data_IF_198716636752
#
_entry.id   IF_198716636752
#
_cell.length_a   1.000
_cell.length_b   1.000
_cell.length_c   1.000
_cell.angle_alpha   90.00
_cell.angle_beta   90.00
_cell.angle_gamma   90.00
#
_symmetry.space_group_name_H-M   'P 1'
#
loop_
_entity.id
_entity.type
_entity.pdbx_description
1 polymer ?
#
# COMPACT_ATOMS: atom_id res chain seq x y z
N UNK A 1 -25.00 8.24 -22.42
CA UNK A 1 -24.82 7.80 -20.99
C UNK A 1 -24.67 6.69 -21.14
N UNK A 2 -25.80 5.59 -21.34
CA UNK A 2 -25.81 4.21 -21.36
C UNK A 2 -23.78 3.28 -22.24
N UNK A 3 -24.12 4.23 -23.40
CA UNK A 3 -23.36 3.35 -24.18
C UNK A 3 -21.89 3.81 -23.53
N UNK A 4 -21.55 4.87 -22.69
CA UNK A 4 -19.91 4.86 -22.14
C UNK A 4 -19.80 4.32 -20.75
N UNK A 5 -20.86 4.04 -20.50
CA UNK A 5 -20.73 2.92 -19.31
C UNK A 5 -20.99 1.47 -19.83
N UNK A 6 -21.39 1.09 -21.15
CA UNK A 6 -21.48 -0.33 -21.29
C UNK A 6 -20.06 -0.48 -22.07
N UNK A 7 -19.20 0.34 -22.31
CA UNK A 7 -17.50 0.62 -22.72
C UNK A 7 -17.01 0.27 -22.08
N UNK A 8 -17.33 1.18 -20.73
CA UNK A 8 -16.18 0.75 -19.81
C UNK A 8 -16.59 -0.46 -19.25
N UNK A 9 -17.88 -1.18 -18.74
CA UNK A 9 -18.15 -2.52 -18.81
C UNK A 9 -17.48 -3.33 -19.14
N UNK A 10 -17.73 -3.64 -20.52
CA UNK A 10 -17.32 -4.28 -21.84
C UNK A 10 -15.39 -4.07 -21.85
N UNK A 11 -14.89 -3.29 -21.08
CA UNK A 11 -13.30 -2.75 -20.94
C UNK A 11 -13.00 -3.97 -19.67
N UNK A 12 -13.52 -3.87 -18.65
CA UNK A 12 -13.14 -4.59 -17.70
C UNK A 12 -13.64 -5.63 -17.82
N UNK A 13 -14.53 -6.47 -18.40
CA UNK A 13 -15.13 -7.76 -18.52
C UNK A 13 -13.52 -8.49 -19.22
N UNK A 14 -13.00 -7.72 -20.46
CA UNK A 14 -11.79 -8.56 -21.27
C UNK A 14 -10.31 -8.59 -20.18
N UNK A 15 -10.09 -7.60 -19.42
CA UNK A 15 -9.46 -7.69 -18.16
C UNK A 15 -9.49 -9.27 -16.89
N UNK A 16 -10.14 -9.79 -16.89
CA UNK A 16 -10.71 -10.76 -15.86
C UNK A 16 -9.53 -11.96 -15.56
N UNK A 17 -8.48 -11.59 -15.90
CA UNK A 17 -7.14 -12.44 -15.48
C UNK A 17 -6.20 -11.51 -15.53
N UNK A 18 -5.73 -10.37 -15.51
CA UNK A 18 -4.42 -9.50 -15.27
C UNK A 18 -4.44 -8.75 -14.40
N UNK A 19 -3.58 -8.84 -13.42
CA UNK A 19 -3.19 -7.90 -11.80
C UNK A 19 -3.43 -6.52 -12.47
N UNK A 20 -3.89 -5.47 -11.76
CA UNK A 20 -4.24 -4.04 -11.67
C UNK A 20 -2.85 -3.62 -11.21
N UNK A 21 -2.02 -4.11 -10.64
CA UNK A 21 -1.04 -3.59 -10.14
C UNK A 21 0.14 -5.10 -10.01
N UNK A 22 0.71 -5.21 -11.11
CA UNK A 22 2.05 -5.94 -10.72
C UNK A 22 3.69 -5.69 -10.95
N UNK A 23 4.53 -5.65 -10.19
CA UNK A 23 5.73 -5.87 -9.49
C UNK A 23 6.38 -6.87 -9.94
N UNK A 24 7.49 -6.95 -10.98
CA UNK A 24 8.11 -7.99 -11.02
C UNK A 24 10.25 -7.66 -11.09
N UNK A 25 10.52 -8.45 -9.62
CA UNK A 25 11.81 -8.45 -8.83
C UNK A 25 12.37 -7.14 -8.98
N UNK A 26 11.84 -5.79 -8.78
CA UNK A 26 12.01 -4.52 -8.31
C UNK A 26 13.09 -3.96 -7.92
N UNK A 27 14.39 -3.62 -8.46
CA UNK A 27 15.37 -3.38 -7.64
C UNK A 27 15.65 -1.34 -7.95
N UNK A 28 15.61 -0.84 -6.37
CA UNK A 28 16.13 0.47 -6.57
C UNK A 28 17.30 1.25 -5.37
N UNK A 29 17.95 1.99 -5.77
CA UNK A 29 18.77 2.33 -4.86
C UNK A 29 18.82 4.00 -4.76
N UNK A 30 19.01 4.52 -3.57
CA UNK A 30 19.44 6.54 -3.21
C UNK A 30 20.85 6.45 -3.22
N UNK A 31 21.25 6.88 -4.60
CA UNK A 31 22.71 7.13 -4.44
C UNK A 31 23.57 8.48 -3.54
N UNK A 32 23.92 7.90 -2.92
CA UNK A 32 24.81 8.83 -1.24
C UNK A 32 26.30 9.21 -2.17
N UNK A 33 26.49 10.02 -1.13
CA UNK A 33 27.99 10.42 -1.18
C UNK A 33 29.09 9.47 -1.47
N UNK A 34 29.37 8.77 -0.48
CA UNK A 34 29.87 7.30 -0.26
C UNK A 34 29.73 6.28 -0.36
N UNK A 35 28.03 5.40 -0.38
CA UNK A 35 27.65 4.63 -1.06
C UNK A 35 26.37 4.88 -1.41
N UNK A 36 25.40 3.47 -2.28
CA UNK A 36 24.23 3.63 -2.33
C UNK A 36 23.15 2.65 -1.68
N UNK A 37 22.24 3.89 -1.10
CA UNK A 37 21.26 2.36 0.20
C UNK A 37 20.44 1.81 -1.07
N UNK A 38 20.23 0.74 -0.94
CA UNK A 38 19.28 -0.11 -1.93
C UNK A 38 18.22 -0.50 -0.66
N UNK A 39 17.25 0.58 -1.61
CA UNK A 39 15.74 0.71 -0.77
C UNK A 39 15.00 -0.36 -1.18
N UNK A 40 14.93 -1.18 -2.29
CA UNK A 40 14.31 -2.36 -2.31
C UNK A 40 15.53 -3.30 -3.24
N UNK A 41 15.16 -4.68 -3.09
CA UNK A 41 16.04 -5.31 -3.39
C UNK A 41 15.37 -6.85 -4.08
N UNK A 42 14.64 -6.21 -5.03
CA UNK A 42 13.99 -7.95 -6.14
C UNK A 42 12.53 -8.01 -5.90
N UNK A 43 12.12 -6.57 -5.12
CA UNK A 43 10.78 -6.88 -4.98
C UNK A 43 9.80 -7.13 -6.06
N UNK A 44 8.72 -8.78 -6.03
CA UNK A 44 8.29 -9.27 -6.74
C UNK A 44 6.51 -9.14 -5.87
N UNK A 45 5.33 -8.39 -6.34
CA UNK A 45 3.95 -8.22 -5.89
C UNK A 45 3.54 -7.93 -6.87
N UNK A 46 1.51 -8.56 -6.57
CA UNK A 46 0.75 -7.98 -7.40
C UNK A 46 -0.61 -8.05 -6.91
N UNK A 47 -1.62 -7.06 -7.07
CA UNK A 47 -2.93 -7.04 -6.75
C UNK A 47 -3.68 -7.01 -7.80
N UNK A 48 -4.80 -8.17 -7.64
CA UNK A 48 -5.74 -8.49 -8.44
C UNK A 48 -7.16 -7.48 -8.58
N UNK A 49 -8.02 -7.36 -9.49
CA UNK A 49 -8.93 -6.38 -9.73
C UNK A 49 -10.18 -6.60 -8.43
N UNK A 50 -10.16 -5.69 -7.72
CA UNK A 50 -11.02 -5.57 -6.49
C UNK A 50 -10.22 -6.02 -5.11
N UNK A 51 -9.20 -6.86 -4.98
CA UNK A 51 -8.33 -7.23 -4.17
C UNK A 51 -8.15 -5.96 -2.97
N UNK A 52 -7.49 -6.59 -1.55
CA UNK A 52 -7.42 -5.55 -0.87
C UNK A 52 -5.90 -6.67 -0.16
N UNK A 53 -5.31 -5.94 -0.34
CA UNK A 53 -3.31 -6.56 -0.71
C UNK A 53 -2.85 -5.67 0.59
N UNK A 54 -2.51 -6.59 1.60
CA UNK A 54 -1.55 -5.81 2.83
C UNK A 54 -0.14 -5.61 2.43
N UNK A 55 0.89 -4.73 2.26
CA UNK A 55 2.20 -4.58 2.75
C UNK A 55 3.10 -4.39 4.07
N UNK A 56 3.07 -4.56 4.57
CA UNK A 56 3.50 -5.14 6.00
C UNK A 56 5.28 -4.95 6.66
N UNK A 57 5.57 -4.27 7.56
CA UNK A 57 6.96 -4.45 8.21
C UNK A 57 7.42 -3.23 8.68
N UNK A 58 8.46 -3.16 9.65
CA UNK A 58 9.18 -2.13 10.37
C UNK A 58 9.13 -0.90 9.27
N UNK A 59 9.49 0.34 10.12
CA UNK A 59 9.63 1.57 9.28
C UNK A 59 11.18 1.16 8.57
N UNK A 60 11.70 1.81 7.35
CA UNK A 60 12.52 1.26 6.74
C UNK A 60 12.42 0.12 5.94
N UNK A 61 11.57 -0.48 5.75
CA UNK A 61 11.84 -1.16 4.95
C UNK A 61 11.73 -1.67 3.70
N UNK A 62 10.91 -0.33 2.96
CA UNK A 62 11.27 -0.10 1.36
C UNK A 62 9.38 0.06 1.34
N UNK A 63 8.42 0.05 1.93
CA UNK A 63 6.94 0.00 1.41
C UNK A 63 6.08 1.54 1.15
N UNK A 64 6.77 2.43 2.07
CA UNK A 64 6.99 3.73 0.76
C UNK A 64 6.94 4.23 -0.01
N UNK A 65 8.38 3.99 -0.56
CA UNK A 65 9.37 2.91 -1.17
C UNK A 65 8.58 2.82 -2.81
N UNK A 66 8.15 1.56 -2.33
CA UNK A 66 7.35 1.04 -3.62
C UNK A 66 6.10 1.44 -3.89
N UNK A 67 5.87 2.02 -2.82
CA UNK A 67 3.85 2.83 -3.17
C UNK A 67 3.80 4.33 -4.17
N UNK A 68 5.73 5.07 -3.52
CA UNK A 68 5.58 6.03 -4.34
C UNK A 68 6.34 5.56 -5.57
N UNK A 69 7.11 4.99 -5.81
CA UNK A 69 7.09 4.65 -7.27
C UNK A 69 6.69 3.86 -8.39
N UNK A 70 5.67 3.24 -7.87
CA UNK A 70 4.33 2.97 -8.38
C UNK A 70 3.71 3.75 -9.25
N UNK A 71 3.62 5.15 -8.51
CA UNK A 71 2.71 6.37 -9.26
C UNK A 71 3.60 7.22 -9.84
N UNK A 72 4.85 6.73 -9.69
CA UNK A 72 6.13 7.87 -10.40
C UNK A 72 6.43 9.05 -9.65
N UNK A 73 6.14 8.76 -8.23
CA UNK A 73 5.83 9.88 -6.85
C UNK A 73 7.55 10.30 -6.49
N UNK A 74 8.27 9.25 -6.97
CA UNK A 74 9.70 9.79 -6.09
C UNK A 74 10.06 11.15 -7.00
N UNK A 75 11.29 11.65 -6.13
CA UNK A 75 11.68 13.27 -7.00
C UNK A 75 12.75 12.19 -8.03
N UNK A 76 12.86 13.05 -9.09
CA UNK A 76 13.42 12.51 -10.41
C UNK A 76 15.21 12.34 -9.86
N UNK A 77 15.76 11.95 -10.61
CA UNK A 77 17.40 12.23 -10.27
C UNK A 77 17.56 11.84 -8.76
N UNK A 78 16.62 11.47 -7.35
CA UNK A 78 17.12 11.36 -6.08
C UNK A 78 17.47 9.82 -5.91
N UNK A 79 17.02 8.83 -7.40
CA UNK A 79 16.76 7.62 -6.89
C UNK A 79 17.56 6.79 -8.67
N UNK A 80 17.67 5.50 -8.73
CA UNK A 80 18.29 4.42 -9.42
C UNK A 80 17.44 3.63 -9.66
N UNK A 81 16.55 3.34 -10.70
CA UNK A 81 16.21 1.75 -10.94
C UNK A 81 17.12 0.76 -11.17
N UNK A 82 17.83 -0.09 -10.66
CA UNK A 82 18.06 -1.01 -10.82
C UNK A 82 18.22 -2.39 -12.24
N UNK A 83 16.77 -2.86 -11.89
CA UNK A 83 16.12 -3.46 -12.69
C UNK A 83 14.81 -3.75 -12.11
N UNK A 84 13.97 -5.13 -13.22
CA UNK A 84 12.57 -5.19 -12.49
C UNK A 84 11.80 -4.06 -13.32
N UNK A 85 10.36 -4.52 -13.00
CA UNK A 85 9.21 -3.41 -13.30
C UNK A 85 7.99 -3.30 -13.27
N UNK A 86 7.69 -1.98 -13.26
CA UNK A 86 6.32 -1.74 -12.37
C UNK A 86 5.20 -1.96 -14.00
N UNK A 87 4.40 -2.60 -13.42
CA UNK A 87 2.76 -2.26 -14.89
C UNK A 87 1.94 -2.49 -13.90
N UNK A 88 1.19 -1.07 -14.02
CA UNK A 88 0.26 -0.59 -13.54
C UNK A 88 -1.45 -0.18 -14.55
N UNK A 89 -2.11 -0.97 -14.08
CA UNK A 89 -3.61 -1.08 -15.32
C UNK A 89 -2.71 -1.35 -16.82
N UNK A 90 -1.92 -1.90 -16.88
CA UNK A 90 -1.36 -2.35 -18.57
C UNK A 90 -0.25 -1.02 -18.65
N UNK A 91 -0.09 -0.44 -18.23
CA UNK A 91 1.34 0.82 -18.08
C UNK A 91 2.73 0.54 -17.54
N UNK A 92 3.50 0.73 -18.28
CA UNK A 92 5.24 0.94 -18.14
C UNK A 92 5.14 1.38 -17.36
N UNK A 93 5.14 1.49 -15.80
CA UNK A 93 5.15 2.81 -15.38
C UNK A 93 6.28 3.81 -14.87
N UNK A 94 7.82 2.94 -15.38
CA UNK A 94 8.97 3.40 -15.49
C UNK A 94 9.61 4.30 -16.54
N UNK A 95 8.50 3.88 -17.75
CA UNK A 95 8.80 4.30 -18.58
C UNK A 95 8.04 5.34 -19.24
N UNK A 96 7.12 5.85 -18.93
CA UNK A 96 6.21 6.83 -18.69
C UNK A 96 6.83 7.92 -18.73
N UNK A 97 6.52 9.33 -19.11
CA UNK A 97 6.91 10.73 -19.13
C UNK A 97 5.94 11.26 -17.66
N UNK A 98 6.42 12.63 -17.41
CA UNK A 98 5.75 12.88 -16.34
C UNK A 98 4.53 13.70 -17.37
N UNK A 99 4.41 13.96 -18.22
CA UNK A 99 2.70 14.46 -19.17
C UNK A 99 2.15 12.75 -18.91
N UNK A 100 2.40 11.47 -19.16
CA UNK A 100 1.66 10.63 -19.34
C UNK A 100 1.46 9.61 -18.19
N UNK A 101 2.26 10.16 -16.89
CA UNK A 101 2.05 9.96 -15.97
C UNK A 101 1.05 10.71 -15.09
N UNK A 102 0.91 11.71 -15.72
CA UNK A 102 0.00 12.97 -14.97
C UNK A 102 -1.85 12.25 -15.36
N UNK A 103 -2.08 11.27 -16.15
CA UNK A 103 -3.05 10.93 -16.75
C UNK A 103 -3.83 9.63 -16.15
N UNK A 104 -2.60 9.20 -15.44
CA UNK A 104 -2.52 7.83 -14.76
C UNK A 104 -3.25 8.07 -13.36
N UNK A 105 -2.44 9.16 -12.88
CA UNK A 105 -2.41 9.79 -11.49
C UNK A 105 -4.29 10.15 -11.29
N UNK A 106 -4.51 9.79 -10.15
CA UNK A 106 -6.21 10.35 -9.94
C UNK A 106 -7.16 9.54 -10.88
N UNK A 107 -6.59 8.96 -11.81
CA UNK A 107 -8.20 8.94 -12.77
C UNK A 107 -7.94 7.10 -12.86
N UNK A 108 -7.06 6.29 -13.03
CA UNK A 108 -6.67 4.86 -12.82
C UNK A 108 -6.19 4.64 -11.74
N UNK A 109 -5.09 5.10 -11.16
CA UNK A 109 -4.43 4.95 -9.60
C UNK A 109 -4.62 5.89 -8.92
N UNK A 110 -4.92 5.95 -7.50
CA UNK A 110 -5.02 7.15 -6.38
C UNK A 110 -4.03 7.04 -5.36
N UNK A 111 -3.95 7.97 -4.53
CA UNK A 111 -3.03 7.44 -3.51
C UNK A 111 -3.57 8.25 -2.23
N UNK A 112 -3.48 7.69 -0.97
CA UNK A 112 -4.01 8.22 0.24
C UNK A 112 -2.96 8.46 1.11
N UNK A 113 -2.21 9.41 1.63
CA UNK A 113 -0.61 9.35 2.15
C UNK A 113 -1.25 9.28 3.24
N UNK A 114 0.52 9.30 4.42
CA UNK A 114 0.16 9.06 5.51
C UNK A 114 0.03 10.40 6.42
N UNK A 115 -0.28 11.53 6.23
CA UNK A 115 -0.53 12.62 7.09
C UNK A 115 -1.38 13.21 6.24
N UNK A 116 -2.56 13.78 6.75
CA UNK A 116 -3.71 14.17 6.47
C UNK A 116 -3.56 15.62 6.37
N UNK A 117 -2.85 15.80 7.04
CA UNK A 117 -2.33 17.91 7.49
C UNK A 117 -1.77 18.22 6.22
N UNK A 118 -1.07 17.22 5.58
CA UNK A 118 -0.10 18.21 4.27
C UNK A 118 -0.57 17.42 2.96
N UNK A 119 -1.42 16.67 2.68
CA UNK A 119 -2.10 16.12 1.71
C UNK A 119 -2.99 16.87 1.23
N UNK A 120 -4.06 17.79 2.18
CA UNK A 120 -4.76 18.96 1.75
C UNK A 120 -4.21 20.31 1.96
N UNK A 121 -4.23 20.99 0.58
CA UNK A 121 -3.81 22.59 0.68
C UNK A 121 -4.62 23.06 1.71
N UNK A 122 -3.58 23.92 2.78
CA UNK A 122 -4.88 24.42 3.98
C UNK A 122 -4.91 25.88 3.41
N UNK A 123 -4.11 26.21 2.02
CA UNK A 123 -5.04 27.81 1.37
C UNK A 123 -6.07 27.43 1.07
N UNK A 124 -6.26 26.62 0.41
CA UNK A 124 -7.27 26.43 -0.53
C UNK A 124 -8.71 25.57 -0.07
N UNK A 125 -9.96 25.90 -0.32
CA UNK A 125 -11.33 25.50 -0.08
C UNK A 125 -11.33 23.96 -0.24
N UNK A 126 -11.70 23.09 0.50
CA UNK A 126 -12.30 21.53 0.44
C UNK A 126 -12.93 21.78 -1.40
N UNK A 127 -14.40 22.08 -1.59
CA UNK A 127 -14.70 22.35 -3.03
C UNK A 127 -13.81 22.12 -4.14
N UNK A 128 -12.88 23.49 -4.20
CA UNK A 128 -11.96 23.97 -5.06
C UNK A 128 -11.15 22.49 -5.28
N UNK A 129 -10.55 21.98 -4.32
CA UNK A 129 -9.68 20.62 -4.60
C UNK A 129 -10.20 19.49 -4.97
N UNK A 130 -11.48 19.19 -4.75
CA UNK A 130 -11.87 18.09 -5.32
C UNK A 130 -12.82 18.29 -6.87
N UNK A 131 -13.23 19.91 -6.94
CA UNK A 131 -13.73 20.41 -8.46
C UNK A 131 -11.87 20.22 -9.31
N UNK A 132 -10.90 20.68 -8.82
CA UNK A 132 -10.00 20.61 -9.85
C UNK A 132 -9.78 19.10 -10.47
N UNK A 133 -9.82 18.29 -9.18
CA UNK A 133 -9.37 16.67 -9.44
C UNK A 133 -10.12 16.20 -10.55
N UNK A 134 -11.97 16.36 -10.03
CA UNK A 134 -12.92 15.63 -10.95
C UNK A 134 -12.87 16.72 -12.40
N UNK A 135 -12.60 17.90 -12.62
CA UNK A 135 -12.70 18.46 -13.95
C UNK A 135 -11.18 17.87 -14.76
N UNK A 136 -10.41 17.89 -14.39
CA UNK A 136 -8.75 17.14 -14.49
C UNK A 136 -9.30 15.95 -15.66
N UNK A 137 -9.78 15.12 -15.06
CA UNK A 137 -10.03 13.72 -15.32
C UNK A 137 -11.23 13.45 -15.84
N UNK A 138 -12.04 14.26 -15.97
CA UNK A 138 -14.13 13.92 -16.45
C UNK A 138 -14.10 14.84 -17.34
N UNK A 139 -15.06 14.27 -18.23
CA UNK A 139 -15.76 15.66 -19.49
C UNK A 139 -16.91 16.39 -18.46
N UNK A 140 -17.07 16.18 -17.06
CA UNK A 140 -17.96 16.80 -16.50
C UNK A 140 -17.90 18.57 -16.77
N UNK A 141 -18.90 19.10 -16.70
CA UNK A 141 -19.58 20.63 -16.92
C UNK A 141 -19.20 21.28 -14.85
N UNK A 142 -19.02 22.25 -14.97
CA UNK A 142 -18.70 23.11 -13.56
C UNK A 142 -20.11 22.30 -12.32
N UNK A 143 -21.38 22.36 -12.90
CA UNK A 143 -22.50 22.14 -12.28
C UNK A 143 -22.33 20.20 -11.72
N UNK A 144 -22.31 20.16 -12.58
CA UNK A 144 -22.13 18.54 -12.68
C UNK A 144 -20.95 17.56 -11.87
N UNK A 145 -19.58 18.34 -12.04
CA UNK A 145 -18.67 18.40 -11.24
C UNK A 145 -19.17 18.76 -9.65
N UNK A 146 -19.62 20.14 -9.37
CA UNK A 146 -20.11 19.89 -7.99
C UNK A 146 -20.83 19.16 -7.64
N UNK A 147 -21.66 18.86 -8.25
CA UNK A 147 -23.12 17.38 -7.83
C UNK A 147 -22.53 16.26 -7.43
N UNK A 148 -21.08 16.23 -8.31
CA UNK A 148 -20.30 14.49 -7.60
C UNK A 148 -19.73 15.18 -6.65
N UNK A 149 -19.24 15.80 -6.35
CA UNK A 149 -18.27 16.70 -5.04
C UNK A 149 -19.14 16.16 -3.63
N UNK A 150 -20.35 17.25 -3.90
CA UNK A 150 -21.55 16.30 -3.18
C UNK A 150 -22.06 14.94 -2.55
N UNK A 151 -21.98 14.62 -3.55
CA UNK A 151 -22.38 13.03 -3.34
C UNK A 151 -21.18 12.33 -2.76
N UNK A 152 -19.80 12.36 -3.19
CA UNK A 152 -18.93 12.05 -2.56
C UNK A 152 -18.72 12.06 -1.19
N UNK A 153 -18.74 12.92 -0.96
CA UNK A 153 -18.84 14.11 0.52
C UNK A 153 -20.11 13.19 1.36
N UNK A 154 -20.87 12.60 0.82
CA UNK A 154 -22.37 11.96 1.39
C UNK A 154 -21.82 10.92 1.39
N UNK A 155 -21.63 10.03 0.39
CA UNK A 155 -20.71 8.81 0.26
C UNK A 155 -19.69 8.67 1.72
N UNK A 156 -19.20 9.40 2.28
CA UNK A 156 -17.90 9.56 3.13
C UNK A 156 -18.69 9.81 4.37
N UNK A 157 -19.76 9.89 4.48
CA UNK A 157 -20.82 10.13 5.52
C UNK A 157 -20.37 11.33 6.07
N UNK A 158 -19.91 12.50 5.81
CA UNK A 158 -20.07 13.67 5.75
C UNK A 158 -21.43 14.55 5.57
N UNK A 159 -21.69 15.24 7.10
CA UNK A 159 -23.03 15.73 7.18
C UNK A 159 -22.99 17.12 6.34
N UNK A 160 -23.44 17.82 5.42
CA UNK A 160 -23.97 19.19 5.47
C UNK A 160 -22.86 19.24 4.44
N UNK A 161 -22.72 18.43 3.22
CA UNK A 161 -21.67 18.52 2.47
C UNK A 161 -21.68 19.53 1.44
N UNK A 162 -22.40 20.62 1.44
CA UNK A 162 -22.47 21.51 0.53
C UNK A 162 -21.41 23.14 1.37
N UNK A 163 -22.03 23.07 3.07
CA UNK A 163 -20.73 24.13 3.60
C UNK A 163 -19.75 23.35 3.73
N UNK A 164 -19.64 22.24 3.55
CA UNK A 164 -17.98 21.42 3.85
C UNK A 164 -17.42 21.88 2.71
N UNK A 165 -17.93 21.59 1.83
CA UNK A 165 -17.08 22.32 0.22
C UNK A 165 -16.48 23.87 0.36
N UNK A 166 -17.49 24.50 0.92
CA UNK A 166 -17.25 26.01 1.32
C UNK A 166 -16.02 25.96 2.29
N UNK A 167 -15.59 25.20 3.22
CA UNK A 167 -14.74 25.16 3.92
C UNK A 167 -12.89 24.85 3.43
N UNK A 168 -11.93 25.64 4.44
CA UNK A 168 -10.56 25.28 4.44
C UNK A 168 -10.65 23.82 5.64
N UNK A 169 -9.27 23.54 5.49
CA UNK A 169 -8.82 21.59 5.70
C UNK A 169 -9.02 22.28 7.52
N UNK A 170 -8.34 23.55 7.82
CA UNK A 170 -7.59 23.78 8.71
C UNK A 170 -9.33 23.53 10.07
N UNK A 171 -10.51 24.15 9.30
CA UNK A 171 -11.70 24.14 10.17
C UNK A 171 -12.18 22.78 10.30
N UNK A 172 -11.49 21.83 10.32
CA UNK A 172 -12.21 20.44 10.06
C UNK A 172 -11.18 19.62 10.87
N UNK A 173 -12.11 18.75 11.89
CA UNK A 173 -11.64 17.65 12.45
C UNK A 173 -10.73 16.66 11.88
N UNK A 174 -9.30 16.09 12.06
CA UNK A 174 -9.04 15.15 11.30
C UNK A 174 -9.68 14.14 10.99
N UNK A 175 -10.47 13.33 11.77
CA UNK A 175 -11.02 12.07 11.15
C UNK A 175 -12.15 12.83 9.57
N UNK A 176 -12.58 13.89 9.94
CA UNK A 176 -13.18 14.83 8.23
C UNK A 176 -12.37 14.94 7.46
N UNK A 177 -11.25 15.67 7.83
CA UNK A 177 -10.24 15.71 6.73
C UNK A 177 -10.27 14.50 5.96
N UNK A 178 -9.79 13.01 6.75
CA UNK A 178 -9.32 11.83 6.08
C UNK A 178 -10.24 11.43 5.71
N UNK A 179 -11.47 11.58 5.88
CA UNK A 179 -12.98 11.09 4.80
C UNK A 179 -12.85 12.07 3.45
N UNK A 180 -12.30 13.40 3.69
CA UNK A 180 -12.41 14.18 2.52
C UNK A 180 -11.45 13.52 1.26
N UNK A 181 -10.05 13.19 2.28
CA UNK A 181 -9.16 12.35 1.30
C UNK A 181 -9.31 11.37 0.61
N UNK A 182 -10.57 10.53 1.41
CA UNK A 182 -10.75 9.28 0.93
C UNK A 182 -11.91 9.85 -0.45
N UNK A 183 -12.60 10.67 -0.49
CA UNK A 183 -13.24 11.05 -1.16
C UNK A 183 -12.66 11.53 -2.44
N UNK A 184 -11.17 12.51 -2.37
CA UNK A 184 -11.05 12.88 -3.62
C UNK A 184 -10.06 11.63 -4.15
N UNK A 185 -9.83 10.67 -3.07
CA UNK A 185 -9.23 9.43 -4.13
C UNK A 185 -9.71 8.54 -4.77
N UNK A 186 -11.31 8.42 -4.37
CA UNK A 186 -12.25 7.78 -5.22
C UNK A 186 -12.81 9.00 -6.22
N UNK A 187 -12.63 10.12 -6.53
CA UNK A 187 -13.36 11.25 -7.30
C UNK A 187 -13.68 10.85 -8.68
N UNK A 188 -12.48 9.76 -9.32
CA UNK A 188 -12.26 9.29 -10.49
C UNK A 188 -12.73 7.94 -10.88
N UNK A 189 -13.01 6.99 -9.84
CA UNK A 189 -13.14 5.73 -9.36
C UNK A 189 -12.05 5.09 -10.08
N UNK A 190 -10.86 5.06 -9.14
CA UNK A 190 -9.53 4.60 -9.73
C UNK A 190 -9.74 3.10 -9.89
N UNK A 191 -9.01 2.64 -10.36
CA UNK A 191 -8.50 0.68 -10.75
C UNK A 191 -8.18 0.40 -9.16
N UNK A 192 -7.27 1.05 -8.96
CA UNK A 192 -6.23 0.72 -7.53
C UNK A 192 -6.16 1.99 -6.88
N UNK A 193 -6.19 1.71 -5.33
CA UNK A 193 -5.93 2.91 -4.28
C UNK A 193 -4.51 2.18 -3.41
N UNK A 194 -3.73 3.15 -3.52
CA UNK A 194 -2.58 3.12 -2.55
C UNK A 194 -3.11 3.95 -1.41
N UNK A 195 -3.07 2.99 -0.27
CA UNK A 195 -3.20 4.01 1.07
C UNK A 195 -1.85 3.24 1.90
N UNK A 196 -1.32 4.61 2.26
CA UNK A 196 0.12 4.32 2.46
C UNK A 196 -0.29 5.07 4.43
N UNK A 197 -0.12 4.06 5.24
CA UNK A 197 -0.23 4.45 6.71
C UNK A 197 -1.37 5.28 6.84
N UNK A 198 -2.92 5.45 6.17
CA UNK A 198 -4.03 5.74 6.02
C UNK A 198 -4.37 6.53 7.21
N UNK A 199 -4.24 5.95 8.63
CA UNK A 199 -4.62 6.33 9.98
C UNK A 199 -3.96 6.73 11.22
N UNK A 200 -2.62 6.62 10.70
CA UNK A 200 -1.19 6.73 11.81
C UNK A 200 -2.07 8.24 12.81
N UNK A 201 -2.79 9.05 12.13
CA UNK A 201 -2.93 10.49 12.79
C UNK A 201 -4.36 10.29 13.41
N UNK A 202 -4.68 9.03 13.57
CA UNK A 202 -6.17 8.83 13.98
C UNK A 202 -6.05 8.31 15.44
N UNK A 203 -7.11 8.12 16.63
CA UNK A 203 -7.26 7.26 17.41
C UNK A 203 -8.14 6.38 16.66
N UNK A 204 -7.66 5.32 17.65
CA UNK A 204 -8.10 3.67 17.07
C UNK A 204 -9.62 3.45 17.03
N UNK A 205 -10.91 4.41 17.26
CA UNK A 205 -12.26 4.32 16.64
C UNK A 205 -12.31 4.56 15.84
N UNK A 206 -11.66 5.67 15.93
CA UNK A 206 -11.70 6.62 14.30
C UNK A 206 -11.40 5.98 13.07
N UNK A 207 -10.28 5.23 13.59
CA UNK A 207 -8.54 4.58 12.47
C UNK A 207 -10.33 3.16 11.53
N UNK A 208 -10.86 2.54 12.87
CA UNK A 208 -11.41 1.12 12.38
C UNK A 208 -12.34 1.75 11.90
N UNK A 209 -13.22 2.76 11.64
CA UNK A 209 -14.53 3.38 11.41
C UNK A 209 -13.83 3.99 9.77
N UNK A 210 -12.84 4.97 9.49
CA UNK A 210 -12.41 5.45 8.51
C UNK A 210 -11.87 4.13 7.72
N UNK A 211 -11.31 2.70 8.10
CA UNK A 211 -10.85 1.51 7.32
C UNK A 211 -11.75 0.59 6.84
N UNK A 212 -12.76 0.77 7.39
CA UNK A 212 -14.20 0.28 7.17
C UNK A 212 -15.19 0.92 6.05
N UNK A 213 -15.07 2.25 6.19
CA UNK A 213 -16.00 2.73 5.12
C UNK A 213 -14.69 2.41 4.02
N UNK A 214 -13.25 2.81 4.13
CA UNK A 214 -12.71 2.69 2.94
C UNK A 214 -12.74 1.60 2.16
N UNK A 215 -12.71 0.11 2.83
CA UNK A 215 -13.14 -0.87 2.52
C UNK A 215 -14.35 -1.58 1.73
N UNK A 216 -15.47 -0.45 2.22
CA UNK A 216 -16.95 -0.31 1.63
C UNK A 216 -17.12 -0.03 0.49
N UNK A 217 -16.67 1.14 0.11
CA UNK A 217 -16.27 2.22 -0.79
C UNK A 217 -15.62 1.07 -1.77
N UNK A 218 -14.60 1.06 -1.44
CA UNK A 218 -13.60 -0.02 -2.85
C UNK A 218 -14.37 -1.56 -3.38
N UNK A 219 -15.23 -2.47 -2.24
CA UNK A 219 -15.42 -2.93 -2.52
C UNK A 219 -17.07 -3.08 -3.55
N UNK A 220 -17.55 -1.85 -3.03
CA UNK A 220 -18.77 -1.14 -4.17
C UNK A 220 -18.58 -1.11 -5.39
N UNK A 221 -17.09 -0.45 -5.27
CA UNK A 221 -16.81 0.15 -6.87
C UNK A 221 -15.59 -0.58 -7.48
N UNK A 222 -15.29 -1.80 -7.04
CA UNK A 222 -14.80 -2.74 -7.83
C UNK A 222 -12.93 -2.22 -7.57
N UNK A 223 -12.80 -1.20 -6.98
CA UNK A 223 -11.24 -0.65 -6.85
C UNK A 223 -10.50 -1.56 -6.08
N UNK A 224 -9.43 -2.42 -6.77
CA UNK A 224 -8.11 -2.38 -6.14
C UNK A 224 -7.32 -2.10 -4.87
N UNK A 225 -6.86 -2.56 -3.72
CA UNK A 225 -6.31 -1.69 -2.53
C UNK A 225 -4.64 -2.34 -2.49
N UNK A 226 -4.13 -1.33 -2.13
CA UNK A 226 -2.71 -1.47 -1.87
C UNK A 226 -2.60 -1.14 -0.63
N UNK A 227 -2.52 -1.80 1.12
CA UNK A 227 -2.50 -0.85 2.00
C UNK A 227 -1.11 -1.21 2.70
N UNK A 228 -0.53 -0.23 3.02
CA UNK A 228 0.96 -0.04 3.44
C UNK A 228 0.75 0.23 4.60
N UNK A 229 1.41 -1.01 5.82
CA UNK A 229 0.86 -0.58 6.96
C UNK A 229 2.46 -1.52 8.23
N UNK A 230 2.61 -0.86 9.15
CA UNK A 230 3.31 -1.26 10.27
C UNK A 230 2.37 -2.08 11.19
N UNK A 231 1.05 -2.27 10.83
CA UNK A 231 0.36 -3.05 11.71
C UNK A 231 -0.28 -4.12 11.64
N UNK A 232 -0.23 -5.34 11.79
CA UNK A 232 -0.50 -6.84 11.52
C UNK A 232 -2.15 -6.77 11.80
N UNK A 233 -2.27 -6.29 13.34
CA UNK A 233 -3.61 -6.24 13.69
C UNK A 233 -4.76 -5.97 12.15
N UNK A 234 -4.48 -5.08 11.47
CA UNK A 234 -5.18 -4.30 11.01
C UNK A 234 -5.00 -4.85 9.23
N UNK A 235 -4.10 -5.87 9.14
CA UNK A 235 -3.72 -6.44 8.17
C UNK A 235 -4.96 -7.55 8.39
N UNK A 236 -4.54 -8.18 9.04
CA UNK A 236 -5.85 -9.50 9.65
C UNK A 236 -7.04 -9.64 9.36
N UNK A 237 -7.36 -8.15 9.74
CA UNK A 237 -9.12 -7.17 9.81
C UNK A 237 -9.37 -7.07 8.23
N UNK A 238 -8.89 -6.65 7.58
CA UNK A 238 -9.02 -5.85 6.53
C UNK A 238 -8.58 -6.33 5.01
N UNK A 239 -6.87 -6.79 5.07
CA UNK A 239 -6.97 -7.88 3.47
C UNK A 239 -6.93 -8.93 3.40
N UNK A 240 -7.12 -9.45 1.82
CA UNK A 240 -7.03 -10.68 1.56
C UNK A 240 -5.91 -11.31 1.61
N UNK A 241 -4.79 -10.47 1.19
CA UNK A 241 -3.50 -11.04 1.56
C UNK A 241 -2.56 -10.23 1.71
N UNK A 242 -1.50 -11.05 2.30
CA UNK A 242 -0.21 -10.27 2.84
C UNK A 242 1.25 -10.18 2.08
N UNK A 243 2.16 -9.42 1.88
CA UNK A 243 3.29 -9.25 1.72
C UNK A 243 4.03 -8.79 2.91
N UNK A 244 4.82 -9.11 3.65
CA UNK A 244 6.02 -9.06 5.05
C UNK A 244 7.05 -8.36 4.12
N UNK A 245 7.39 -7.46 4.38
CA UNK A 245 8.50 -6.71 3.64
C UNK A 245 9.58 -6.20 4.47
N UNK A 246 10.88 -6.95 4.65
CA UNK A 246 11.67 -6.62 5.52
C UNK A 246 12.89 -6.19 4.60
N UNK A 247 14.01 -4.96 4.98
CA UNK A 247 15.11 -4.70 4.75
C UNK A 247 15.19 -4.58 3.06
N UNK A 248 14.23 -4.06 2.61
CA UNK A 248 13.73 -3.50 1.05
C UNK A 248 13.47 -4.92 0.39
N UNK A 249 13.07 -5.88 0.97
CA UNK A 249 12.86 -7.24 0.10
C UNK A 249 11.54 -8.04 0.79
N UNK A 250 10.70 -8.88 0.13
CA UNK A 250 9.48 -9.58 0.84
C UNK A 250 10.16 -11.20 1.24
N UNK A 251 10.08 -11.31 2.43
CA UNK A 251 10.31 -12.51 3.11
C UNK A 251 9.12 -13.60 3.87
N UNK A 252 8.50 -13.06 3.42
CA UNK A 252 6.99 -13.96 3.54
C UNK A 252 5.48 -13.32 2.47
N UNK A 253 4.45 -14.09 1.91
CA UNK A 253 3.56 -13.50 1.55
C UNK A 253 3.01 -14.68 1.30
N UNK A 254 1.44 -14.50 1.30
CA UNK A 254 0.30 -15.56 1.40
C UNK A 254 -1.38 -15.01 1.24
N UNK A 255 -2.13 -15.37 1.82
CA UNK A 255 -3.56 -15.68 2.15
C UNK A 255 -3.29 -15.16 3.51
N UNK A 256 -3.97 -13.70 3.86
CA UNK A 256 -3.66 -13.22 5.38
C UNK A 256 -3.93 -14.23 6.45
N UNK A 257 -5.27 -14.82 6.31
CA UNK A 257 -5.25 -15.99 7.02
C UNK A 257 -4.31 -16.91 7.42
N UNK A 258 -4.16 -17.81 6.45
CA UNK A 258 -2.52 -18.49 6.40
C UNK A 258 -1.03 -18.07 6.93
N UNK A 259 -1.05 -16.61 6.60
CA UNK A 259 0.21 -15.97 7.07
C UNK A 259 -0.03 -15.98 8.56
N UNK A 260 -1.40 -15.28 9.04
CA UNK A 260 -1.87 -15.21 10.16
C UNK A 260 -1.80 -16.24 11.31
N UNK A 261 -2.12 -16.84 10.54
CA UNK A 261 -2.49 -18.78 11.40
C UNK A 261 -1.22 -19.68 11.66
N UNK A 262 -0.25 -19.43 11.06
CA UNK A 262 1.06 -20.54 10.44
C UNK A 262 2.14 -19.07 9.88
N UNK A 263 2.35 -18.10 10.64
CA UNK A 263 3.89 -17.50 10.00
C UNK A 263 5.38 -18.71 10.27
N UNK A 264 5.93 -18.51 8.73
CA UNK A 264 6.80 -19.31 8.59
C UNK A 264 8.36 -18.37 8.60
N UNK A 265 8.09 -17.18 8.28
CA UNK A 265 9.56 -16.74 8.27
C UNK A 265 9.41 -16.22 9.73
N UNK A 266 11.28 -16.10 10.49
CA UNK A 266 11.35 -15.74 11.85
C UNK A 266 10.88 -14.55 11.88
N UNK A 267 10.85 -13.31 11.15
CA UNK A 267 10.28 -11.81 11.30
C UNK A 267 9.18 -11.75 11.37
N UNK A 268 8.37 -12.80 10.78
CA UNK A 268 6.94 -12.74 10.46
C UNK A 268 5.98 -13.19 12.13
N UNK A 269 6.92 -14.54 12.57
CA UNK A 269 6.65 -14.78 13.90
C UNK A 269 7.16 -13.61 14.78
N UNK A 270 8.04 -13.04 14.71
CA UNK A 270 8.68 -11.85 15.58
C UNK A 270 7.27 -10.79 15.81
N UNK A 271 6.89 -10.57 14.62
CA UNK A 271 6.12 -9.07 14.31
C UNK A 271 4.61 -9.44 15.01
N UNK A 272 4.26 -10.95 14.93
CA UNK A 272 3.35 -11.62 15.34
C UNK A 272 2.97 -12.02 17.12
N UNK A 273 4.41 -12.04 17.48
CA UNK A 273 4.49 -12.25 18.94
C UNK A 273 4.40 -10.77 19.82
N UNK A 274 4.63 -9.48 18.97
CA UNK A 274 4.70 -7.98 19.16
C UNK A 274 2.83 -7.41 19.76
N UNK A 275 2.22 -8.52 18.96
CA UNK A 275 0.61 -8.12 18.97
C UNK A 275 0.34 -7.73 20.46
N UNK A 276 -0.11 -6.81 20.72
CA UNK A 276 -1.00 -7.02 22.34
C UNK A 276 -1.59 -7.64 22.47
N UNK A 277 -2.93 -8.32 21.66
CA UNK A 277 -3.78 -9.11 21.81
C UNK A 277 -3.28 -11.14 22.53
N UNK A 278 -1.69 -10.52 21.95
CA UNK A 278 -1.34 -11.73 22.41
C UNK A 278 -0.33 -12.09 23.66
N UNK A 279 -0.32 -10.53 24.28
CA UNK A 279 1.04 -10.60 25.42
C UNK A 279 0.09 -11.13 26.68
N UNK A 280 0.61 -11.90 27.90
CA UNK A 280 0.65 -12.23 28.75
C UNK A 280 -0.11 -10.94 29.89
N UNK A 281 -1.20 -10.76 30.59
CA UNK A 281 -1.28 -9.70 31.22
C UNK A 281 -0.17 -9.44 32.23
N UNK A 282 0.67 -8.52 32.77
CA UNK A 282 2.00 -8.36 33.67
C UNK A 282 2.79 -8.86 33.08
N UNK A 283 2.96 -9.19 31.96
CA UNK A 283 4.05 -9.54 31.30
C UNK A 283 4.62 -8.05 30.63
N UNK A 284 6.08 -8.00 30.04
CA UNK A 284 6.89 -7.07 28.92
C UNK A 284 6.05 -7.87 27.89
N UNK A 285 5.44 -6.28 27.22
CA UNK A 285 5.51 -6.85 25.58
C UNK A 285 6.67 -7.54 24.69
N UNK A 286 6.82 -8.50 23.99
CA UNK A 286 7.66 -9.20 22.88
C UNK A 286 8.18 -7.93 21.99
N UNK A 287 9.38 -7.93 21.67
CA UNK A 287 9.84 -7.25 21.34
C UNK A 287 10.75 -7.84 20.31
N UNK A 288 11.20 -7.66 18.69
CA UNK A 288 12.59 -8.30 17.61
C UNK A 288 13.68 -7.63 18.33
N UNK A 289 14.21 -8.41 18.94
CA UNK A 289 15.93 -7.64 19.33
C UNK A 289 16.81 -7.24 18.27
N UNK A 290 17.61 -6.00 18.13
CA UNK A 290 18.20 -5.44 17.11
C UNK A 290 17.51 -4.47 16.75
N UNK A 291 18.08 -3.82 15.42
CA UNK A 291 17.79 -3.12 14.06
C UNK A 291 17.52 -3.61 13.01
N UNK A 292 17.24 -2.56 12.80
CA UNK A 292 16.77 -3.11 10.80
C UNK A 292 18.43 -2.63 10.43
N UNK A 293 18.76 -3.61 9.73
CA UNK A 293 19.90 -3.08 9.29
C UNK A 293 20.32 -2.09 8.10
N UNK A 294 21.67 -1.53 7.70
CA UNK A 294 21.29 -0.21 7.16
C UNK A 294 21.11 -0.46 5.59
N UNK A 295 20.28 0.06 4.91
CA UNK A 295 20.25 -0.48 3.68
C UNK A 295 21.17 0.27 2.74
N UNK A 296 22.55 0.84 2.91
CA UNK A 296 23.60 1.00 2.19
C UNK A 296 24.41 -0.17 2.58
N UNK A 297 24.53 -0.91 3.69
CA UNK A 297 25.41 -1.61 4.23
C UNK A 297 24.48 -3.18 4.63
N UNK A 298 23.49 -3.80 3.88
CA UNK A 298 23.04 -4.51 3.62
C UNK A 298 23.61 -5.91 3.90
N UNK A 299 23.58 -6.87 5.33
CA UNK A 299 24.44 -7.95 5.01
C UNK A 299 23.97 -8.76 3.76
N UNK A 300 25.36 -9.99 3.44
CA UNK A 300 25.73 -10.84 2.67
C UNK A 300 24.31 -12.00 3.08
N UNK A 301 23.56 -12.92 2.34
CA UNK A 301 22.92 -13.69 3.05
C UNK A 301 21.44 -13.15 3.13
N UNK A 302 21.13 -13.54 3.91
CA UNK A 302 19.78 -13.27 4.62
C UNK A 302 19.40 -11.88 5.47
N UNK A 303 18.73 -11.32 4.58
CA UNK A 303 18.93 -9.94 5.86
C UNK A 303 18.27 -9.69 7.47
N UNK A 304 17.81 -10.96 7.35
CA UNK A 304 17.20 -10.72 8.98
C UNK A 304 18.35 -11.90 9.78
N UNK A 305 18.92 -12.34 9.45
CA UNK A 305 20.19 -13.09 9.86
C UNK A 305 20.56 -12.65 10.92
N UNK A 306 21.32 -11.39 11.16
CA UNK A 306 21.97 -10.31 12.69
C UNK A 306 20.61 -10.65 13.29
N UNK A 307 19.31 -10.81 13.64
CA UNK A 307 18.37 -10.81 14.43
C UNK A 307 17.24 -12.00 14.73
N UNK A 308 17.58 -12.82 13.76
CA UNK A 308 17.05 -14.44 13.99
C UNK A 308 18.01 -15.28 15.00
N UNK A 309 16.84 -15.71 15.80
CA UNK A 309 17.26 -16.42 16.79
C UNK A 309 17.81 -17.69 16.37
N UNK A 310 17.09 -18.51 15.32
CA UNK A 310 17.27 -19.18 14.17
C UNK A 310 18.08 -19.44 13.50
N UNK A 311 19.41 -18.41 13.43
CA UNK A 311 20.34 -18.44 12.40
C UNK A 311 21.15 -19.74 12.54
N UNK A 312 21.63 -20.40 11.09
CA UNK A 312 22.36 -21.41 10.73
C UNK A 312 23.03 -21.15 9.69
N UNK A 313 23.78 -21.59 9.28
CA UNK A 313 24.61 -21.59 8.17
C UNK A 313 24.31 -21.18 6.82
N UNK A 314 23.49 -21.69 6.15
CA UNK A 314 23.02 -21.40 4.79
C UNK A 314 22.32 -20.26 5.03
N UNK A 315 21.77 -19.13 6.33
CA UNK A 315 21.77 -18.35 6.10
C UNK A 315 22.76 -17.32 5.61
N UNK A 316 24.05 -17.48 5.45
CA UNK A 316 24.96 -16.90 5.05
C UNK A 316 24.69 -16.31 3.46
N UNK A 317 23.60 -17.74 2.74
CA UNK A 317 23.09 -17.29 1.44
C UNK A 317 21.75 -16.73 1.67
N UNK A 318 21.71 -16.04 0.41
CA UNK A 318 20.04 -15.20 -0.03
C UNK A 318 19.09 -15.95 0.13
N UNK A 319 17.96 -16.59 0.57
CA UNK A 319 17.35 -16.97 0.36
C UNK A 319 16.06 -16.32 -0.55
N UNK A 320 15.67 -17.21 -1.40
CA UNK A 320 14.59 -17.57 -2.23
C UNK A 320 12.93 -17.37 -1.80
N UNK A 321 11.78 -16.85 -2.53
CA UNK A 321 10.88 -17.60 -1.51
C UNK A 321 10.33 -18.60 -2.20
N UNK A 322 10.14 -19.38 -0.74
CA UNK A 322 10.09 -20.86 -1.17
C UNK A 322 8.58 -21.23 -1.04
N UNK A 323 7.88 -22.17 -1.59
CA UNK A 323 6.71 -22.50 -1.00
C UNK A 323 6.63 -23.30 0.12
N UNK A 324 5.47 -23.09 0.94
CA UNK A 324 5.65 -23.90 2.24
C UNK A 324 4.60 -24.82 1.78
N UNK A 325 4.09 -25.57 3.09
CA UNK A 325 3.05 -26.61 3.01
C UNK A 325 1.43 -26.02 3.02
N UNK A 326 1.52 -24.91 2.93
CA UNK A 326 0.13 -24.07 2.39
C UNK A 326 0.16 -24.08 0.85
N UNK A 327 -0.73 -23.48 -0.13
CA UNK A 327 -1.01 -23.33 -1.20
C UNK A 327 -0.57 -21.79 -0.95
N UNK A 328 -0.02 -21.22 -2.19
CA UNK A 328 0.36 -19.71 -2.47
C UNK A 328 0.73 -18.92 -0.94
N UNK A 329 1.09 -20.03 -0.13
CA UNK A 329 2.70 -19.25 0.90
C UNK A 329 3.39 -18.89 0.54
N UNK A 330 4.20 -18.20 0.85
CA UNK A 330 5.75 -18.05 -0.04
C UNK A 330 6.46 -17.54 1.39
N UNK A 331 7.52 -18.21 2.12
CA UNK A 331 8.66 -17.50 2.79
C UNK A 331 9.79 -17.80 2.03
N UNK A 332 11.13 -16.52 2.37
CA UNK A 332 12.34 -16.65 2.38
C UNK A 332 13.20 -17.41 3.17
N UNK A 333 12.93 -17.59 3.97
CA UNK A 333 13.62 -18.71 5.34
C UNK A 333 13.99 -19.73 4.09
N UNK A 334 15.03 -20.59 5.06
CA UNK A 334 15.72 -21.62 4.19
C UNK A 334 15.30 -23.19 5.38
N UNK A 335 14.65 -22.71 6.52
CA UNK A 335 13.78 -23.72 7.73
C UNK A 335 12.63 -23.97 6.95
N UNK A 336 11.96 -23.57 5.97
CA UNK A 336 10.99 -23.89 4.49
C UNK A 336 11.60 -25.23 3.74
N UNK A 337 12.74 -25.42 3.52
CA UNK A 337 13.56 -26.13 3.04
C UNK A 337 14.12 -27.59 3.63
N UNK A 338 13.73 -27.63 4.89
CA UNK A 338 14.43 -28.64 5.97
C UNK A 338 13.56 -29.42 5.71
N UNK A 339 11.87 -28.62 6.02
CA UNK A 339 10.72 -29.29 6.87
C UNK A 339 10.10 -29.68 4.88
N UNK A 340 10.81 -29.54 4.10
CA UNK A 340 10.29 -30.21 2.75
C UNK A 340 11.27 -31.63 2.24
N UNK A 341 12.25 -31.43 3.03
CA UNK A 341 12.83 -33.14 2.74
C UNK A 341 12.63 -33.79 4.05
N UNK A 342 11.76 -33.83 4.97
CA UNK A 342 11.26 -34.79 6.15
C UNK A 342 10.12 -35.35 5.69
#
# INVERSE_FOLDING_TARGET
MASAICSILAKRANDMGQPVLHIDQLNLEFPGFRSSAKALNGVSLSVAPGEIVGVVGESGSGKSVTAMLTLGLLPPGSYRVTGGSVNLVGHDMLALSERQLMEVRGREAAMIFQEPMTALNPTRRIGRQLLDVIRRHTALDAAQARAKAIELLKDMHIADPEQILERYPFELSGGMRQRIMIALAFSCDPQLLIADEPTTALDVTVQRQVLLLLREKARARGTAILLITHDMALVAQFCDRVYVMYAGGIVEQGATAAVMQAPRHPYTQGLMACLPEKAVPGSDLASIPGQVPNLAQLPGGCSFKDRCGRRHERCETRPALLPTDTPDHLSACWLQAEDASA
#
